data_IF_997701085970
#
_entry.id   IF_997701085970
#
_cell.length_a   1.000
_cell.length_b   1.000
_cell.length_c   1.000
_cell.angle_alpha   90.00
_cell.angle_beta   90.00
_cell.angle_gamma   90.00
#
_symmetry.space_group_name_H-M   'P 1'
#
loop_
_entity.id
_entity.type
_entity.pdbx_description
1 polymer ?
#
# COMPACT_ATOMS: atom_id res chain seq x y z
N UNK A 1 -22.86 -6.85 -3.31
CA UNK A 1 -22.54 -7.62 -2.08
C UNK A 1 -20.78 -7.69 -2.67
N UNK A 2 -20.63 -8.72 -3.82
CA UNK A 2 -19.55 -8.78 -4.53
C UNK A 2 -18.58 -7.33 -5.38
N UNK A 3 -19.89 -6.25 -5.63
CA UNK A 3 -19.51 -5.15 -6.23
C UNK A 3 -19.05 -3.85 -5.17
N UNK A 4 -19.22 -4.08 -3.62
CA UNK A 4 -18.94 -2.70 -3.24
C UNK A 4 -17.57 -3.69 -2.56
N UNK A 5 -17.64 -5.04 -2.52
CA UNK A 5 -15.94 -5.14 -2.29
C UNK A 5 -14.91 -5.18 -3.10
N UNK A 6 -15.19 -5.48 -4.51
CA UNK A 6 -14.92 -4.87 -5.86
C UNK A 6 -14.61 -3.68 -5.95
N UNK A 7 -15.16 -2.73 -5.75
CA UNK A 7 -14.94 -1.61 -5.90
C UNK A 7 -14.03 -1.22 -4.56
N UNK A 8 -14.12 -1.39 -3.58
CA UNK A 8 -12.75 -1.11 -2.26
C UNK A 8 -11.64 -1.67 -2.98
N UNK A 9 -11.47 -2.94 -3.71
CA UNK A 9 -10.01 -3.66 -3.92
C UNK A 9 -9.89 -2.74 -5.22
N UNK A 10 -10.69 -1.87 -6.05
CA UNK A 10 -10.23 -1.19 -6.76
C UNK A 10 -9.60 0.12 -6.60
N UNK A 11 -10.26 0.93 -5.58
CA UNK A 11 -9.51 2.25 -4.70
C UNK A 11 -8.42 1.48 -3.95
N UNK A 12 -8.27 0.97 -3.01
CA UNK A 12 -6.97 -0.09 -2.53
C UNK A 12 -5.99 0.02 -3.95
N UNK A 13 -6.27 -0.93 -5.04
CA UNK A 13 -4.74 -0.49 -6.12
C UNK A 13 -4.74 0.92 -6.00
N UNK A 14 -5.64 1.71 -6.53
CA UNK A 14 -4.59 3.03 -7.08
C UNK A 14 -4.69 3.47 -5.62
N UNK A 15 -5.10 3.62 -4.60
CA UNK A 15 -4.27 4.11 -3.33
C UNK A 15 -2.78 3.56 -3.01
N UNK A 16 -2.79 2.15 -3.24
CA UNK A 16 -1.27 1.78 -3.14
C UNK A 16 -0.06 1.96 -4.37
N UNK A 17 -0.78 2.00 -5.24
CA UNK A 17 0.37 2.25 -6.13
C UNK A 17 0.56 3.89 -6.31
N UNK A 18 -0.38 4.99 -5.64
CA UNK A 18 0.60 6.13 -5.07
C UNK A 18 0.78 6.56 -3.80
N UNK A 19 1.03 5.39 -3.02
CA UNK A 19 1.75 5.65 -1.82
C UNK A 19 2.86 6.17 -1.86
N UNK A 20 3.68 6.26 -2.84
CA UNK A 20 5.03 7.66 -2.90
C UNK A 20 4.50 8.92 -3.36
N UNK A 21 3.38 8.75 -3.74
CA UNK A 21 3.09 10.45 -3.97
C UNK A 21 2.79 11.03 -3.72
N UNK A 22 1.54 10.32 -2.75
CA UNK A 22 0.98 11.17 -1.56
C UNK A 22 1.31 11.08 -0.16
N UNK A 23 2.10 10.26 0.16
CA UNK A 23 2.77 9.96 0.76
C UNK A 23 2.16 10.28 2.31
N UNK A 24 3.02 10.41 3.39
CA UNK A 24 2.76 10.61 5.04
C UNK A 24 3.91 11.39 5.91
N UNK A 25 3.71 12.04 6.47
CA UNK A 25 4.87 12.50 6.95
C UNK A 25 6.09 11.54 7.73
N UNK A 26 6.99 11.75 7.13
CA UNK A 26 8.11 10.93 7.96
C UNK A 26 9.19 11.85 7.93
N UNK A 27 10.22 11.48 8.90
CA UNK A 27 11.03 12.68 9.43
C UNK A 27 12.88 11.62 9.66
N UNK A 28 13.35 12.94 8.65
CA UNK A 28 14.43 11.58 8.52
C UNK A 28 15.60 12.84 9.15
N UNK A 29 16.69 12.12 10.00
CA UNK A 29 18.33 12.46 10.45
C UNK A 29 17.51 12.84 11.80
N UNK A 30 19.13 13.62 12.19
CA UNK A 30 19.05 14.37 13.97
C UNK A 30 18.13 15.12 13.88
N UNK A 31 17.91 16.10 13.15
CA UNK A 31 16.83 17.47 12.79
C UNK A 31 15.30 17.22 12.48
N UNK A 32 15.42 15.55 12.82
CA UNK A 32 13.76 15.18 12.55
C UNK A 32 12.69 16.12 10.90
N UNK A 33 13.95 16.38 10.32
CA UNK A 33 13.48 17.01 9.29
C UNK A 33 11.86 16.00 8.17
N UNK A 34 11.14 16.51 7.99
CA UNK A 34 9.73 15.67 7.40
C UNK A 34 10.21 16.22 6.24
N UNK A 35 10.10 14.92 5.41
CA UNK A 35 9.65 14.29 4.35
C UNK A 35 9.06 13.18 3.87
N UNK A 36 7.79 14.03 3.31
CA UNK A 36 6.53 13.70 3.37
C UNK A 36 5.75 12.87 2.11
N UNK A 37 6.77 12.90 1.17
CA UNK A 37 6.64 12.50 -0.41
C UNK A 37 7.91 12.10 -1.01
N UNK A 38 7.97 11.24 -2.49
CA UNK A 38 9.17 10.91 -3.15
C UNK A 38 9.47 12.36 -3.88
N UNK A 39 8.31 13.06 -3.95
CA UNK A 39 8.56 14.15 -4.83
C UNK A 39 9.44 15.37 -3.64
N UNK A 40 8.97 15.62 -2.76
CA UNK A 40 10.01 15.98 -1.28
C UNK A 40 11.29 15.55 -1.48
N UNK A 41 11.59 14.29 -1.38
CA UNK A 41 12.78 13.28 -1.15
C UNK A 41 13.66 14.35 -2.63
N UNK A 42 13.32 14.56 -3.81
CA UNK A 42 14.06 14.27 -4.74
C UNK A 42 14.64 15.97 -4.96
N UNK A 43 13.59 16.53 -3.81
CA UNK A 43 13.64 18.04 -4.00
C UNK A 43 14.62 18.25 -3.35
N UNK A 44 15.24 17.44 -1.88
CA UNK A 44 15.87 17.92 -1.12
C UNK A 44 17.48 18.77 -1.69
N UNK A 45 18.03 19.19 -1.27
CA UNK A 45 19.52 19.72 -1.82
C UNK A 45 20.41 18.42 -1.59
N UNK A 46 21.36 18.70 -2.27
CA UNK A 46 22.69 17.35 -2.74
C UNK A 46 23.39 17.94 -1.67
N UNK A 47 23.55 18.91 -0.25
CA UNK A 47 23.95 18.97 0.81
C UNK A 47 23.31 18.12 2.15
N UNK A 48 22.04 18.10 1.52
CA UNK A 48 20.93 17.30 3.31
C UNK A 48 21.83 15.93 3.13
N UNK A 49 22.34 15.47 4.43
CA UNK A 49 23.11 14.16 4.51
C UNK A 49 22.46 13.16 4.90
N UNK A 50 20.95 13.10 5.52
CA UNK A 50 20.14 12.46 5.06
C UNK A 50 19.32 12.31 3.42
N UNK A 51 19.73 12.79 2.60
CA UNK A 51 19.07 12.79 1.30
C UNK A 51 18.76 11.53 0.75
N UNK A 52 19.77 11.04 0.92
CA UNK A 52 20.13 9.13 0.25
C UNK A 52 19.10 8.22 0.90
N UNK A 53 19.20 8.17 1.99
CA UNK A 53 17.83 7.73 3.09
C UNK A 53 16.26 8.00 3.01
N UNK A 54 16.08 9.49 2.79
CA UNK A 54 15.06 9.53 2.66
C UNK A 54 14.39 9.14 0.99
N UNK A 55 15.08 9.45 0.35
CA UNK A 55 15.07 8.57 -1.64
C UNK A 55 14.36 7.03 -1.43
N UNK A 56 15.87 6.30 -0.51
CA UNK A 56 15.64 5.01 -0.27
C UNK A 56 13.97 4.50 0.13
N UNK A 57 13.97 5.49 1.49
CA UNK A 57 12.64 5.22 1.70
C UNK A 57 11.09 4.79 1.04
N UNK A 58 11.31 6.64 0.35
CA UNK A 58 10.38 6.50 -1.12
C UNK A 58 9.97 5.90 -2.18
N UNK A 59 11.13 5.70 -2.38
CA UNK A 59 11.29 4.50 -3.34
C UNK A 59 10.82 2.90 -2.72
N UNK A 60 11.23 2.49 -2.05
CA UNK A 60 11.20 1.67 -1.48
C UNK A 60 9.04 1.45 -1.20
N UNK A 61 9.02 2.41 -0.47
CA UNK A 61 7.22 2.21 -0.33
C UNK A 61 6.57 2.43 -2.14
N UNK A 62 7.18 2.90 -2.64
CA UNK A 62 6.76 2.82 -4.55
C UNK A 62 6.76 1.85 -4.69
N UNK A 63 7.90 0.96 -4.81
CA UNK A 63 7.58 -0.39 -4.88
C UNK A 63 6.71 -1.52 -4.33
N UNK A 64 6.75 -1.21 -2.97
CA UNK A 64 6.08 -1.83 -1.94
C UNK A 64 4.30 -2.00 -2.42
N UNK A 65 3.89 -0.28 -2.62
CA UNK A 65 2.33 -0.13 -3.28
C UNK A 65 2.54 -0.51 -5.05
N UNK A 66 3.51 -0.68 -5.50
CA UNK A 66 3.11 -1.64 -6.81
C UNK A 66 2.78 -2.75 -6.76
N UNK A 67 4.01 -3.44 -6.14
CA UNK A 67 3.39 -5.04 -5.64
C UNK A 67 2.54 -5.28 -4.74
N UNK A 68 2.23 -4.51 -3.96
CA UNK A 68 1.02 -5.22 -3.41
C UNK A 68 -0.28 -4.42 -4.04
N UNK A 69 -0.58 -2.85 -4.87
CA UNK A 69 -1.40 -3.04 -6.30
C UNK A 69 -1.79 -4.86 -7.36
N UNK A 70 -0.73 -4.96 -7.53
CA UNK A 70 -0.56 -6.19 -8.42
C UNK A 70 -0.54 -7.46 -8.09
N UNK A 71 -0.52 -7.58 -6.27
CA UNK A 71 -1.22 -8.83 -5.50
C UNK A 71 -3.06 -8.29 -5.63
N UNK A 72 -3.37 -6.97 -5.21
CA UNK A 72 -4.93 -6.34 -5.72
C UNK A 72 -5.63 -6.72 -6.63
N UNK A 73 -4.84 -6.37 -7.40
CA UNK A 73 -5.71 -7.02 -9.49
C UNK A 73 -5.81 -8.30 -9.34
N UNK A 74 -4.86 -9.11 -8.79
CA UNK A 74 -4.95 -10.80 -8.63
C UNK A 74 -6.26 -11.13 -8.10
N UNK A 75 -6.35 -10.17 -6.97
CA UNK A 75 -7.57 -10.38 -6.25
C UNK A 75 -8.79 -10.29 -7.08
N UNK A 76 -8.54 -8.80 -7.58
CA UNK A 76 -9.61 -8.74 -8.48
C UNK A 76 -10.47 -9.35 -9.34
N UNK A 77 -9.21 -9.79 -10.26
CA UNK A 77 -9.78 -11.12 -11.22
C UNK A 77 -10.23 -12.05 -10.35
N UNK A 78 -9.59 -12.57 -9.46
CA UNK A 78 -10.37 -13.92 -8.61
C UNK A 78 -11.69 -13.60 -7.86
N UNK A 79 -11.98 -11.89 -7.78
CA UNK A 79 -13.64 -11.78 -7.13
C UNK A 79 -14.27 -12.15 -8.27
N UNK A 80 -13.92 -11.14 -9.54
CA UNK A 80 -14.80 -11.54 -10.46
C UNK A 80 -14.94 -13.06 -11.28
N UNK A 81 -14.02 -13.87 -11.02
CA UNK A 81 -14.59 -15.02 -11.27
C UNK A 81 -14.76 -16.06 -10.34
N UNK A 82 -15.53 -15.36 -9.40
CA UNK A 82 -15.85 -16.26 -8.17
C UNK A 82 -14.68 -17.21 -7.40
N UNK A 83 -13.43 -17.13 -7.63
CA UNK A 83 -12.87 -17.78 -6.93
C UNK A 83 -12.43 -16.86 -5.48
N UNK A 84 -13.30 -17.55 -4.38
CA UNK A 84 -12.99 -16.98 -3.20
C UNK A 84 -11.86 -17.20 -2.80
N UNK A 85 -11.25 -18.42 -2.68
CA UNK A 85 -9.60 -18.74 -2.30
C UNK A 85 -8.37 -17.99 -3.01
N UNK A 86 -8.69 -17.83 -4.31
CA UNK A 86 -7.48 -16.98 -4.51
C UNK A 86 -7.42 -15.56 -4.50
N UNK A 87 -8.90 -14.99 -4.26
CA UNK A 87 -9.26 -13.52 -4.02
C UNK A 87 -8.34 -13.53 -2.23
N UNK A 88 -8.52 -14.78 -1.44
CA UNK A 88 -8.10 -14.78 -0.49
C UNK A 88 -6.76 -14.68 -0.05
N UNK A 89 -5.99 -15.04 -0.88
CA UNK A 89 -4.51 -15.63 -1.00
C UNK A 89 -3.85 -14.42 -1.34
N UNK A 90 -4.45 -13.41 -2.51
CA UNK A 90 -3.96 -12.06 -2.95
C UNK A 90 -4.45 -11.01 -2.04
N UNK A 91 -5.39 -11.42 -1.18
CA UNK A 91 -5.78 -9.70 -0.56
C UNK A 91 -4.59 -10.41 0.67
N UNK A 92 -4.57 -11.73 0.97
CA UNK A 92 -3.35 -11.72 2.23
C UNK A 92 -2.04 -11.07 1.63
N UNK A 93 -2.13 -11.47 0.67
CA UNK A 93 -0.17 -10.86 0.05
C UNK A 93 -0.46 -9.47 0.11
N UNK A 94 -1.32 -8.61 -0.40
CA UNK A 94 -1.57 -7.17 -0.47
C UNK A 94 -1.37 -6.23 0.91
N UNK A 95 -1.89 -6.95 1.59
CA UNK A 95 -1.72 -6.92 3.15
C UNK A 95 -0.71 -7.48 3.87
N UNK A 96 -0.31 -8.69 3.60
CA UNK A 96 1.55 -8.58 3.99
C UNK A 96 2.68 -7.70 3.50
N UNK A 97 2.74 -7.18 2.35
CA UNK A 97 3.49 -6.40 1.78
C UNK A 97 2.89 -4.83 2.36
N UNK A 98 1.99 -4.39 2.54
CA UNK A 98 1.51 -3.61 3.32
C UNK A 98 2.09 -3.07 5.14
N UNK A 99 2.26 -4.65 5.54
CA UNK A 99 2.79 -4.27 7.36
C UNK A 99 4.34 -3.63 7.62
N UNK A 100 5.16 -3.18 6.89
CA UNK A 100 6.40 -2.08 7.16
C UNK A 100 5.72 -1.07 6.82
N UNK A 101 4.98 -0.50 6.40
CA UNK A 101 3.96 0.92 5.98
C UNK A 101 2.96 1.02 6.69
N UNK A 102 2.08 0.10 7.25
CA UNK A 102 1.05 -0.11 8.16
C UNK A 102 0.35 0.50 8.81
N UNK A 103 1.40 1.52 9.96
CA UNK A 103 1.45 2.66 10.66
C UNK A 103 0.68 4.12 9.78
N UNK A 104 1.01 4.10 8.81
CA UNK A 104 0.96 5.13 7.64
C UNK A 104 -0.32 4.51 6.36
N UNK A 105 -0.14 3.34 5.81
CA UNK A 105 -0.43 3.22 4.31
C UNK A 105 -2.58 2.94 4.33
N UNK A 106 -2.60 1.82 5.99
CA UNK A 106 -3.89 1.20 6.29
C UNK A 106 -4.94 1.52 5.50
N UNK A 107 -4.72 1.07 4.11
CA UNK A 107 -4.86 0.39 2.97
C UNK A 107 -5.37 -0.75 2.41
N UNK A 108 -4.86 -2.08 2.82
CA UNK A 108 -5.00 -3.57 2.25
C UNK A 108 -5.63 -4.09 3.87
N UNK A 109 -5.04 -3.89 5.16
CA UNK A 109 -5.23 -4.48 6.15
C UNK A 109 -6.86 -4.58 6.59
N UNK A 110 -7.61 -3.32 6.43
CA UNK A 110 -9.06 -3.17 6.84
C UNK A 110 -9.74 -4.02 5.45
N UNK A 111 -9.41 -3.86 4.52
CA UNK A 111 -9.89 -4.77 3.21
C UNK A 111 -9.84 -6.56 4.17
N UNK A 112 -8.87 -6.76 3.75
CA UNK A 112 -8.61 -8.42 4.46
C UNK A 112 -9.26 -8.64 5.43
N UNK A 113 -9.47 -7.59 6.75
CA UNK A 113 -10.29 -8.59 7.95
C UNK A 113 -11.82 -7.87 7.36
N UNK A 114 -12.08 -7.43 6.90
CA UNK A 114 -13.50 -7.23 6.24
C UNK A 114 -14.12 -8.69 5.49
N UNK A 115 -12.89 -9.54 4.55
CA UNK A 115 -13.24 -10.45 3.28
C UNK A 115 -12.94 -11.53 4.44
N UNK A 116 -12.04 -11.62 5.23
CA UNK A 116 -12.08 -13.01 6.23
C UNK A 116 -13.30 -12.67 7.21
N UNK A 117 -13.95 -12.00 7.88
CA UNK A 117 -14.78 -11.75 8.29
C UNK A 117 -16.39 -12.31 7.67
N UNK A 118 -16.73 -12.41 6.42
CA UNK A 118 -17.15 -12.58 5.33
C UNK A 118 -17.60 -13.75 5.07
N UNK A 119 -16.17 -14.73 4.84
CA UNK A 119 -16.14 -15.89 4.51
C UNK A 119 -16.51 -16.65 5.69
N UNK A 120 -15.79 -16.35 7.15
CA UNK A 120 -16.38 -17.04 7.56
C UNK A 120 -17.35 -17.27 8.65
N UNK A 121 -18.21 -16.31 8.27
CA UNK A 121 -20.00 -16.60 8.53
C UNK A 121 -20.55 -17.26 7.73
N UNK A 122 -20.37 -17.65 6.63
CA UNK A 122 -20.64 -18.61 5.67
C UNK A 122 -20.45 -20.03 6.24
#
# INVERSE_FOLDING_TARGET
>A
MSEDLIRRVEEAIACSRNWAEKGWPVTFGSRNVAVSSLKEAKALPSSFLYRQEALNYWNQARLMGNDAGDAGAKALDALKSGNMRAAHDALYLSQYIEKPLAENARTWHPLYEAFTAEISSC
#
